data_IF_792625220660
#
_entry.id   IF_792625220660
#
_cell.length_a   1.000
_cell.length_b   1.000
_cell.length_c   1.000
_cell.angle_alpha   90.00
_cell.angle_beta   90.00
_cell.angle_gamma   90.00
#
_symmetry.space_group_name_H-M   'P 1'
#
loop_
_entity.id
_entity.type
_entity.pdbx_description
1 polymer ?
#
# COMPACT_ATOMS: atom_id res chain seq x y z
N UNK A 1 -14.63 1.78 18.48
CA UNK A 1 -13.60 1.50 18.12
C UNK A 1 -13.07 2.35 16.63
N UNK A 2 -12.67 2.77 16.78
CA UNK A 2 -11.68 3.14 15.12
C UNK A 2 -11.65 2.20 14.99
N UNK A 3 -12.22 1.85 13.43
CA UNK A 3 -12.43 1.75 12.36
C UNK A 3 -10.99 1.39 11.08
N UNK A 4 -10.10 1.49 11.76
CA UNK A 4 -8.98 2.20 10.77
C UNK A 4 -9.15 1.85 8.94
N UNK A 5 -9.54 0.83 8.94
CA UNK A 5 -10.71 0.75 7.35
C UNK A 5 -11.08 1.94 7.16
N UNK A 6 -11.99 2.86 7.95
CA UNK A 6 -12.54 3.96 7.82
C UNK A 6 -12.05 4.94 7.79
N UNK A 7 -10.73 5.22 7.85
CA UNK A 7 -9.89 6.45 7.72
C UNK A 7 -8.98 6.16 6.50
N UNK A 8 -9.51 5.33 5.51
CA UNK A 8 -8.59 5.47 4.23
C UNK A 8 -9.49 5.61 3.13
N UNK A 9 -9.90 6.52 2.90
CA UNK A 9 -10.58 7.00 1.53
C UNK A 9 -9.59 6.93 0.76
N UNK A 10 -10.61 7.66 -0.73
CA UNK A 10 -9.96 7.96 -1.80
C UNK A 10 -9.30 8.57 -1.39
N UNK A 11 -8.03 9.28 -1.80
CA UNK A 11 -7.43 10.99 -2.18
C UNK A 11 -7.04 11.18 -3.49
N UNK A 12 -6.80 12.37 -3.24
CA UNK A 12 -7.01 12.91 -4.59
C UNK A 12 -5.33 12.73 -5.05
N UNK A 13 -5.31 12.89 -6.49
CA UNK A 13 -3.76 12.43 -6.83
C UNK A 13 -3.61 11.27 -6.66
N UNK A 14 -4.02 10.19 -5.71
CA UNK A 14 -3.22 8.96 -5.23
C UNK A 14 -4.38 8.08 -6.10
N UNK A 15 -3.59 6.70 -6.31
CA UNK A 15 -4.82 5.67 -6.71
C UNK A 15 -5.03 5.37 -5.11
N UNK A 16 -6.05 3.96 -4.98
CA UNK A 16 -6.43 3.14 -3.90
C UNK A 16 -7.52 3.48 -3.22
N UNK A 17 -7.67 3.32 -1.91
CA UNK A 17 -6.33 2.42 -1.37
C UNK A 17 -6.43 1.00 -1.67
N UNK A 18 -5.07 0.26 -1.18
CA UNK A 18 -5.02 -0.77 -1.65
C UNK A 18 -4.18 -1.74 -0.22
N UNK A 19 -5.19 -2.94 -0.56
CA UNK A 19 -4.38 -3.65 1.11
C UNK A 19 -3.78 -4.59 0.27
N UNK A 20 -1.77 -4.68 1.22
CA UNK A 20 -1.24 -5.82 0.76
C UNK A 20 -0.53 -6.14 2.43
N UNK A 21 -1.16 -7.33 2.45
CA UNK A 21 -0.50 -8.19 4.21
C UNK A 21 -0.84 -7.13 5.08
N UNK A 22 -1.78 -6.98 5.06
CA UNK A 22 -2.58 -6.27 6.40
C UNK A 22 -1.88 -4.66 6.54
N UNK A 23 -1.44 -4.43 5.18
CA UNK A 23 -1.16 -2.46 4.89
C UNK A 23 -1.80 -2.07 4.15
N UNK A 24 -2.11 -0.79 4.03
CA UNK A 24 -2.91 -0.27 3.65
C UNK A 24 -2.00 1.25 2.77
N UNK A 25 -1.94 0.77 1.74
CA UNK A 25 -1.10 1.74 0.32
C UNK A 25 -1.71 2.23 -0.56
N UNK A 26 -1.31 3.55 -0.83
CA UNK A 26 -1.85 4.41 -2.32
C UNK A 26 -0.85 4.39 -3.25
N UNK A 27 -1.24 4.16 -4.85
CA UNK A 27 0.02 4.48 -5.51
C UNK A 27 -0.22 6.18 -5.94
N UNK A 28 0.97 6.38 -6.12
CA UNK A 28 1.34 7.58 -6.64
C UNK A 28 1.67 7.81 -8.31
N UNK A 29 1.12 8.05 -9.13
CA UNK A 29 1.18 7.68 -10.24
C UNK A 29 2.54 8.70 -10.87
N UNK A 30 2.68 10.13 -10.16
CA UNK A 30 3.31 10.71 -10.49
C UNK A 30 4.83 10.74 -10.02
N UNK A 31 5.29 10.05 -8.75
CA UNK A 31 6.36 9.75 -8.22
C UNK A 31 6.77 8.24 -8.69
N UNK A 32 5.83 7.44 -9.41
CA UNK A 32 5.60 6.29 -9.38
C UNK A 32 5.97 5.21 -7.89
N UNK A 33 5.77 5.42 -7.30
CA UNK A 33 5.51 4.66 -5.90
C UNK A 33 4.39 4.84 -4.89
N UNK A 34 4.82 3.89 -3.96
CA UNK A 34 3.70 3.28 -3.03
C UNK A 34 3.93 4.26 -1.84
N UNK A 35 2.98 4.98 -1.51
CA UNK A 35 2.36 5.74 -0.21
C UNK A 35 1.99 5.10 0.97
N UNK A 36 2.30 4.97 2.23
CA UNK A 36 2.37 4.52 3.48
C UNK A 36 1.51 5.63 4.08
N UNK A 37 -0.05 5.92 4.72
CA UNK A 37 -0.34 6.59 4.93
C UNK A 37 0.14 7.02 6.63
N UNK A 38 0.30 5.35 6.84
CA UNK A 38 0.86 5.11 8.91
C UNK A 38 1.95 5.88 8.57
N UNK A 39 2.98 5.76 8.15
CA UNK A 39 3.88 6.46 8.25
C UNK A 39 4.39 7.83 7.58
N UNK A 40 3.42 7.96 6.35
CA UNK A 40 3.72 9.30 5.86
C UNK A 40 4.87 9.20 5.04
N UNK A 41 5.44 7.93 4.75
CA UNK A 41 6.42 7.74 3.67
C UNK A 41 6.21 6.87 2.62
N UNK A 42 6.71 7.30 1.62
CA UNK A 42 6.77 6.33 0.52
C UNK A 42 7.72 4.87 0.67
N UNK A 43 7.36 3.76 0.24
CA UNK A 43 7.69 2.78 0.21
C UNK A 43 8.82 2.61 -0.84
N UNK A 44 9.79 1.95 0.00
CA UNK A 44 11.15 1.82 -0.79
C UNK A 44 11.12 0.31 -1.86
N UNK A 45 11.81 0.11 -2.66
CA UNK A 45 11.74 -0.46 -3.73
C UNK A 45 11.88 -1.77 -2.99
N UNK A 46 12.61 -1.84 -2.74
CA UNK A 46 13.51 -3.15 -1.82
C UNK A 46 11.74 -3.71 -0.85
N UNK A 47 11.19 -2.62 0.05
CA UNK A 47 9.71 -3.19 0.40
C UNK A 47 9.05 -3.71 -0.49
N UNK A 48 8.84 -2.94 -1.51
CA UNK A 48 7.61 -2.94 -2.30
C UNK A 48 7.96 -4.85 -3.12
N UNK A 49 9.16 -5.01 -3.09
CA UNK A 49 10.08 -6.35 -3.67
C UNK A 49 9.64 -7.37 -2.40
N UNK A 50 9.04 -7.58 -1.38
CA UNK A 50 8.99 -8.25 -0.57
C UNK A 50 7.72 -8.57 -0.09
N UNK A 51 6.72 -7.33 -0.69
CA UNK A 51 5.17 -7.32 -0.62
C UNK A 51 5.28 -8.32 -2.17
N UNK A 52 5.38 -7.93 -2.87
CA UNK A 52 5.58 -8.98 -4.27
C UNK A 52 5.97 -10.27 -3.92
N UNK A 53 6.88 -10.33 -3.56
CA UNK A 53 7.03 -12.02 -3.20
C UNK A 53 6.47 -12.50 -2.13
N UNK A 54 5.98 -12.22 -1.50
CA UNK A 54 5.02 -12.65 -0.15
C UNK A 54 3.44 -13.04 -1.37
N UNK A 55 3.31 -12.23 -1.99
CA UNK A 55 1.75 -12.24 -2.50
C UNK A 55 2.16 -13.44 -3.96
N UNK A 56 3.42 -13.74 -4.16
CA UNK A 56 3.29 -14.65 -5.52
C UNK A 56 3.46 -15.67 -4.67
N UNK A 57 4.07 -16.34 -3.58
CA UNK A 57 4.58 -17.17 -2.64
C UNK A 57 2.73 -17.74 -2.63
N UNK A 58 2.10 -16.77 -2.21
CA UNK A 58 0.69 -16.82 -1.86
C UNK A 58 -0.06 -17.58 -2.94
N UNK A 59 0.17 -16.97 -3.87
CA UNK A 59 -0.70 -17.58 -5.30
C UNK A 59 0.17 -18.83 -5.71
N UNK A 60 0.80 -18.69 -5.41
CA UNK A 60 1.65 -20.42 -5.54
C UNK A 60 1.21 -21.58 -4.61
N UNK A 61 1.05 -21.03 -3.42
CA UNK A 61 0.77 -21.93 -2.72
C UNK A 61 -0.81 -22.71 -2.54
#
# INVERSE_FOLDING_TARGET
MDNMRDNYGPRKGLEGPFSFSGRVLYYDNKEGQYYDPRSDFYVSDEEMNSIRNWFCDLLRA
#
